data_IF_230325344592
#
_entry.id   IF_230325344592
#
_cell.length_a   1.000
_cell.length_b   1.000
_cell.length_c   1.000
_cell.angle_alpha   90.00
_cell.angle_beta   90.00
_cell.angle_gamma   90.00
#
_symmetry.space_group_name_H-M   'P 1'
#
loop_
_entity.id
_entity.type
_entity.pdbx_description
1 polymer ?
#
# COMPACT_ATOMS: atom_id res chain seq x y z
N UNK A 1 -5.13 24.43 -56.02
CA UNK A 1 -3.87 24.20 -54.64
C UNK A 1 -3.87 24.85 -53.46
N UNK A 2 -4.32 24.12 -52.66
CA UNK A 2 -5.05 24.63 -51.30
C UNK A 2 -4.49 23.20 -50.34
N UNK A 3 -3.27 23.22 -49.43
CA UNK A 3 -3.06 22.11 -49.14
C UNK A 3 -3.89 22.03 -47.90
N UNK A 4 -4.63 21.05 -47.34
CA UNK A 4 -4.76 20.68 -46.58
C UNK A 4 -3.51 19.87 -45.22
N UNK A 5 -3.44 21.36 -44.02
CA UNK A 5 -2.66 20.85 -43.08
C UNK A 5 -3.48 19.05 -42.44
N UNK A 6 -2.88 18.33 -42.64
CA UNK A 6 -2.54 17.10 -41.56
C UNK A 6 -1.77 18.38 -40.44
N UNK A 7 -2.55 18.38 -39.04
CA UNK A 7 -1.86 18.38 -37.72
C UNK A 7 -2.52 17.04 -37.43
N UNK A 8 -1.67 16.33 -37.69
CA UNK A 8 -1.64 14.75 -37.11
C UNK A 8 -1.13 14.73 -35.71
N UNK A 9 -1.04 15.02 -34.59
CA UNK A 9 -0.95 15.25 -33.52
C UNK A 9 -1.18 13.28 -32.99
N UNK A 10 -0.17 12.66 -33.72
CA UNK A 10 -0.78 11.00 -33.21
C UNK A 10 -0.41 10.87 -31.86
N UNK A 11 -1.60 10.96 -30.85
CA UNK A 11 -1.77 10.95 -29.49
C UNK A 11 -1.06 9.60 -29.21
N UNK A 12 0.11 10.07 -28.21
CA UNK A 12 1.13 8.71 -28.00
C UNK A 12 0.10 7.80 -27.16
N UNK A 13 0.04 6.43 -27.32
CA UNK A 13 -0.26 5.40 -26.99
C UNK A 13 -0.28 5.33 -24.96
N UNK A 14 -0.93 5.56 -24.74
CA UNK A 14 -1.02 5.85 -22.98
C UNK A 14 0.25 4.11 -22.70
N UNK A 15 1.02 4.37 -22.08
CA UNK A 15 1.66 3.46 -21.40
C UNK A 15 1.60 3.45 -20.42
N UNK A 16 1.67 2.47 -19.16
CA UNK A 16 1.43 1.58 -17.91
C UNK A 16 2.66 2.42 -17.19
N UNK A 17 4.25 2.26 -17.76
CA UNK A 17 5.09 2.61 -17.00
C UNK A 17 5.12 4.22 -16.90
N UNK A 18 4.51 4.81 -17.54
CA UNK A 18 4.74 6.28 -17.37
C UNK A 18 3.83 6.33 -16.23
N UNK A 19 3.39 5.96 -15.71
CA UNK A 19 1.90 5.52 -14.16
C UNK A 19 2.56 4.78 -13.21
N UNK A 20 4.06 4.34 -13.22
CA UNK A 20 4.78 3.59 -12.26
C UNK A 20 3.51 2.24 -12.25
N UNK A 21 2.66 1.60 -13.47
CA UNK A 21 1.74 0.68 -13.43
C UNK A 21 2.59 -0.35 -14.09
N UNK A 22 3.43 -1.40 -13.22
CA UNK A 22 4.25 -2.81 -14.01
C UNK A 22 3.13 -3.47 -15.41
N UNK A 23 3.50 -4.21 -16.51
CA UNK A 23 2.45 -4.88 -17.13
C UNK A 23 2.19 -6.14 -16.86
N UNK A 24 2.99 -6.82 -15.57
CA UNK A 24 3.60 -7.54 -15.13
C UNK A 24 2.57 -7.82 -13.50
N UNK A 25 2.44 -6.99 -13.01
CA UNK A 25 2.92 -6.57 -11.51
C UNK A 25 1.43 -5.66 -10.81
N UNK A 26 0.86 -4.98 -12.26
CA UNK A 26 -0.02 -3.68 -12.32
C UNK A 26 0.69 -2.83 -11.30
N UNK A 27 0.00 -2.56 -10.02
CA UNK A 27 0.39 -1.64 -8.98
C UNK A 27 1.36 -1.90 -8.28
N UNK A 28 0.98 -3.48 -7.79
CA UNK A 28 2.57 -3.84 -7.14
C UNK A 28 3.64 -3.36 -7.16
N UNK A 29 4.79 -3.23 -6.32
CA UNK A 29 5.71 -2.68 -6.97
C UNK A 29 6.98 -4.22 -7.12
N UNK A 30 7.38 -4.29 -8.10
CA UNK A 30 7.65 -5.61 -8.49
C UNK A 30 9.35 -5.69 -7.49
N UNK A 31 9.58 -6.59 -7.21
CA UNK A 31 10.88 -7.06 -6.64
C UNK A 31 10.77 -6.02 -5.91
N UNK A 32 9.99 -5.64 -4.64
CA UNK A 32 10.55 -5.31 -3.57
C UNK A 32 11.66 -5.83 -2.48
N UNK A 33 12.19 -4.10 -1.82
CA UNK A 33 13.48 -4.84 -0.84
C UNK A 33 13.49 -5.08 0.12
N UNK A 34 14.08 -6.21 0.42
CA UNK A 34 13.49 -6.80 1.99
C UNK A 34 14.31 -5.99 3.12
N UNK A 35 15.77 -6.00 2.54
CA UNK A 35 16.65 -4.66 4.11
C UNK A 35 17.14 -3.59 2.95
N UNK A 36 17.00 -2.22 4.12
CA UNK A 36 17.80 -0.94 3.68
C UNK A 36 19.59 -1.24 3.74
N UNK A 37 19.94 -0.28 3.15
CA UNK A 37 21.58 0.08 3.61
C UNK A 37 21.54 -0.07 5.17
N UNK A 38 23.25 -0.52 5.27
CA UNK A 38 23.73 -0.34 7.00
C UNK A 38 23.25 1.20 7.81
N UNK A 39 23.05 1.92 6.95
CA UNK A 39 22.84 3.26 7.78
C UNK A 39 21.64 3.49 8.32
N UNK A 40 20.67 2.58 7.79
CA UNK A 40 19.24 1.80 8.63
C UNK A 40 18.78 0.86 9.33
N UNK A 41 20.19 0.04 9.70
CA UNK A 41 20.02 -0.69 10.32
C UNK A 41 19.64 -0.80 11.45
N UNK A 42 19.17 0.45 12.41
CA UNK A 42 18.26 0.78 13.50
C UNK A 42 16.74 0.67 13.62
N UNK A 43 16.58 0.97 12.36
CA UNK A 43 15.29 0.91 11.84
C UNK A 43 14.56 -0.63 11.76
N UNK A 44 15.55 -1.42 10.52
CA UNK A 44 15.42 -2.67 10.44
C UNK A 44 15.71 -3.50 11.71
N UNK A 45 16.03 -3.52 12.54
CA UNK A 45 16.70 -4.29 13.65
C UNK A 45 15.03 -4.04 14.45
N UNK A 46 14.52 -2.94 14.87
CA UNK A 46 13.03 -2.92 15.10
C UNK A 46 12.16 -3.46 14.55
N UNK A 47 12.06 -3.54 13.00
CA UNK A 47 11.17 -3.60 12.13
C UNK A 47 11.12 -5.44 12.37
N UNK A 48 12.38 -6.29 12.21
CA UNK A 48 12.20 -7.67 11.99
C UNK A 48 12.07 -8.02 13.80
N UNK A 49 11.97 -7.50 14.39
CA UNK A 49 11.40 -7.81 16.02
C UNK A 49 10.35 -7.89 16.42
N UNK A 50 9.02 -6.84 15.08
CA UNK A 50 8.17 -5.36 15.41
C UNK A 50 7.05 -6.23 16.20
N UNK A 51 6.71 -7.50 16.01
CA UNK A 51 5.17 -8.16 16.65
C UNK A 51 6.18 -8.47 18.45
N UNK A 52 6.82 -9.03 17.82
CA UNK A 52 7.53 -9.53 19.21
C UNK A 52 7.54 -8.42 20.50
N UNK A 53 8.55 -7.27 19.79
CA UNK A 53 8.45 -6.03 20.65
C UNK A 53 6.98 -5.46 20.98
N UNK A 54 6.36 -5.47 20.72
CA UNK A 54 4.83 -4.94 20.85
C UNK A 54 3.97 -5.86 22.33
N UNK A 55 4.12 -7.54 22.02
CA UNK A 55 3.68 -8.65 22.49
C UNK A 55 4.31 -8.19 24.05
N UNK A 56 5.27 -7.79 24.24
CA UNK A 56 6.40 -7.87 25.29
C UNK A 56 6.38 -6.65 25.68
N UNK A 57 5.43 -5.48 25.09
CA UNK A 57 5.72 -3.97 25.58
C UNK A 57 7.14 -3.04 25.69
N UNK A 58 7.72 -3.44 24.63
CA UNK A 58 8.94 -3.18 24.87
C UNK A 58 9.45 -2.34 23.74
N UNK A 59 8.47 -2.26 22.40
CA UNK A 59 8.94 -0.98 21.44
C UNK A 59 8.68 0.11 21.48
N UNK A 60 7.99 0.82 22.54
CA UNK A 60 8.10 2.48 22.91
C UNK A 60 9.20 2.56 23.35
N UNK A 61 10.05 1.50 24.40
CA UNK A 61 11.21 2.07 24.50
C UNK A 61 12.45 2.13 23.82
N UNK A 62 12.25 0.83 22.88
CA UNK A 62 13.20 0.77 21.71
C UNK A 62 13.13 2.17 20.43
N UNK A 63 11.63 2.79 20.88
CA UNK A 63 11.58 3.85 19.43
C UNK A 63 12.26 5.23 20.12
N UNK A 64 12.06 5.22 21.41
CA UNK A 64 13.10 6.66 22.41
C UNK A 64 14.39 6.33 22.57
N UNK A 65 14.95 4.85 22.13
CA UNK A 65 16.33 5.28 21.74
C UNK A 65 17.03 5.01 20.76
N UNK A 66 16.31 4.49 19.76
CA UNK A 66 16.25 4.83 18.86
C UNK A 66 17.20 6.35 17.37
N UNK A 67 18.39 6.18 17.16
CA UNK A 67 19.03 7.46 16.37
C UNK A 67 18.23 7.98 15.60
N UNK A 68 18.22 9.66 15.76
CA UNK A 68 17.22 10.20 14.30
C UNK A 68 18.64 9.84 13.08
N UNK A 69 18.17 9.31 12.02
CA UNK A 69 18.92 9.38 10.65
C UNK A 69 18.18 9.95 9.72
N UNK A 70 19.02 10.71 9.40
CA UNK A 70 19.27 11.01 7.62
C UNK A 70 17.97 10.33 6.16
N UNK A 71 17.08 10.91 6.12
CA UNK A 71 16.93 9.91 4.58
C UNK A 71 18.18 10.37 3.55
N UNK A 72 18.78 11.24 3.22
CA UNK A 72 19.30 12.05 1.93
C UNK A 72 20.20 10.74 1.64
N UNK A 73 20.66 9.28 2.13
CA UNK A 73 21.03 8.24 1.67
C UNK A 73 19.72 7.03 1.53
N UNK A 74 18.13 7.34 1.50
CA UNK A 74 17.75 6.68 -0.17
C UNK A 74 17.59 7.01 -1.02
N UNK A 75 18.37 6.47 -2.22
CA UNK A 75 19.12 7.18 -3.44
C UNK A 75 18.25 6.57 -4.01
N UNK A 76 16.84 5.34 -3.97
CA UNK A 76 16.70 4.65 -4.75
C UNK A 76 15.10 4.67 -4.25
N UNK A 77 13.91 4.24 -5.27
CA UNK A 77 12.94 4.35 -4.78
C UNK A 77 12.58 3.28 -4.48
N UNK A 78 13.13 1.95 -4.11
CA UNK A 78 12.60 1.05 -3.51
C UNK A 78 13.16 0.91 -2.13
N UNK A 79 14.07 1.88 -2.33
CA UNK A 79 14.99 2.25 -0.77
C UNK A 79 13.84 2.61 -0.13
N UNK A 80 13.24 3.95 -0.81
CA UNK A 80 12.12 4.78 -0.13
C UNK A 80 10.77 4.29 -0.01
N UNK A 81 10.68 3.31 -0.85
CA UNK A 81 9.06 2.14 -0.37
C UNK A 81 9.52 1.56 0.50
N UNK A 82 10.48 1.20 0.75
CA UNK A 82 10.61 0.12 2.14
C UNK A 82 10.85 0.76 3.51
N UNK A 83 11.51 1.71 3.26
CA UNK A 83 11.91 3.09 4.16
C UNK A 83 10.47 3.39 4.71
N UNK A 84 9.17 3.82 3.83
CA UNK A 84 8.27 4.34 4.28
C UNK A 84 7.33 3.14 4.92
N UNK A 85 7.48 1.73 4.71
CA UNK A 85 6.88 0.56 4.75
C UNK A 85 7.28 0.48 6.34
N UNK A 86 8.91 0.59 6.84
CA UNK A 86 9.33 0.19 7.91
C UNK A 86 9.09 1.63 9.17
N UNK A 87 8.92 2.75 8.81
CA UNK A 87 8.64 3.50 9.47
C UNK A 87 7.31 3.83 9.72
N UNK A 88 6.17 3.57 8.62
CA UNK A 88 4.64 3.75 9.22
C UNK A 88 4.93 2.08 10.19
N UNK A 89 5.15 1.00 10.05
CA UNK A 89 5.01 0.49 10.38
C UNK A 89 5.48 -0.27 12.12
N UNK A 90 6.53 0.89 12.24
CA UNK A 90 7.23 1.22 13.57
C UNK A 90 6.42 2.39 14.40
N UNK A 91 5.47 3.11 13.39
CA UNK A 91 5.12 4.18 13.76
C UNK A 91 2.75 3.41 14.23
N UNK A 92 2.67 2.12 13.91
CA UNK A 92 1.64 2.01 13.83
C UNK A 92 1.61 1.22 15.40
N UNK A 93 2.50 -0.10 15.22
CA UNK A 93 3.09 0.11 16.73
C UNK A 93 2.79 0.19 17.92
N UNK A 94 4.39 1.79 17.75
CA UNK A 94 4.59 2.23 18.65
C UNK A 94 2.83 3.39 19.12
N UNK A 95 2.15 3.66 18.37
CA UNK A 95 0.81 4.62 18.80
C UNK A 95 -0.04 3.30 19.60
N UNK A 96 -0.47 2.13 19.11
CA UNK A 96 -1.09 1.18 18.98
C UNK A 96 -0.95 0.01 20.28
N UNK A 97 0.61 0.13 21.12
CA UNK A 97 1.14 -0.97 21.27
C UNK A 97 -0.04 -1.75 22.40
N UNK A 98 -0.44 -0.37 23.29
CA UNK A 98 -1.35 -0.72 24.35
C UNK A 98 -2.75 -0.89 24.30
N UNK A 99 -3.22 -1.21 22.85
CA UNK A 99 -4.52 -1.13 21.95
C UNK A 99 -5.48 0.46 22.18
N UNK A 100 -6.34 0.08 22.04
CA UNK A 100 -7.20 1.27 21.79
C UNK A 100 -7.57 2.29 22.81
N UNK A 101 -6.98 1.74 24.27
CA UNK A 101 -7.25 1.97 26.01
C UNK A 101 -6.11 3.25 25.98
N UNK A 102 -5.11 3.08 25.89
CA UNK A 102 -3.88 3.89 25.83
C UNK A 102 -2.84 4.50 24.52
N UNK A 103 -3.11 4.62 23.56
CA UNK A 103 -3.17 5.29 22.59
C UNK A 103 -1.56 6.04 22.87
N UNK A 104 -0.84 6.34 22.24
CA UNK A 104 0.50 7.20 22.03
C UNK A 104 -0.16 8.62 21.04
N UNK A 105 0.21 10.13 22.09
CA UNK A 105 -0.42 11.04 21.47
C UNK A 105 0.81 11.90 20.67
N UNK A 106 1.87 11.27 20.80
CA UNK A 106 2.98 12.22 20.11
C UNK A 106 3.61 11.36 19.88
N UNK A 107 4.32 11.49 18.25
CA UNK A 107 5.27 10.69 17.74
C UNK A 107 6.72 10.94 18.14
N UNK A 108 7.60 10.41 18.36
CA UNK A 108 8.80 10.96 18.93
C UNK A 108 9.61 11.66 17.69
N UNK A 109 10.57 12.62 18.03
CA UNK A 109 11.45 13.11 16.77
C UNK A 109 12.12 12.29 15.73
N UNK A 110 12.51 11.25 16.64
CA UNK A 110 13.72 10.51 16.18
C UNK A 110 12.61 9.29 15.16
N UNK A 111 11.57 9.33 14.90
CA UNK A 111 10.64 8.79 14.18
C UNK A 111 9.87 9.65 13.47
N UNK A 112 9.50 10.43 13.99
CA UNK A 112 8.45 11.46 13.11
C UNK A 112 9.11 12.26 12.01
N UNK A 113 10.45 12.89 12.48
CA UNK A 113 11.14 13.57 11.24
C UNK A 113 11.23 12.76 9.76
N UNK A 114 12.10 11.87 10.28
CA UNK A 114 12.45 10.73 8.62
C UNK A 114 11.10 10.04 8.25
N UNK A 115 10.33 9.79 9.13
CA UNK A 115 8.73 9.20 8.58
C UNK A 115 7.86 10.11 7.64
N UNK A 116 7.99 11.45 7.83
CA UNK A 116 7.71 13.18 7.10
C UNK A 116 7.94 13.06 6.14
N UNK A 117 9.64 13.25 6.21
CA UNK A 117 10.56 13.50 5.46
C UNK A 117 10.53 12.27 3.72
N UNK A 118 10.34 11.23 3.98
CA UNK A 118 10.56 9.51 3.23
C UNK A 118 8.55 10.13 2.58
N UNK A 119 7.72 10.23 3.55
CA UNK A 119 6.12 10.65 3.32
C UNK A 119 6.34 11.78 1.96
N UNK A 120 6.74 12.81 2.08
CA UNK A 120 7.25 13.91 1.30
C UNK A 120 7.67 13.41 -0.05
N UNK A 121 8.63 12.51 0.02
CA UNK A 121 9.75 12.35 -1.23
C UNK A 121 8.61 11.20 -2.03
N UNK A 122 8.04 10.51 -1.24
CA UNK A 122 6.67 9.64 -1.90
C UNK A 122 5.91 10.32 -2.35
N UNK A 123 5.06 11.44 -2.15
CA UNK A 123 3.52 11.95 -1.60
C UNK A 123 2.58 10.86 -1.08
N UNK A 124 3.41 10.48 -0.09
CA UNK A 124 2.56 9.34 0.41
C UNK A 124 2.46 10.33 1.88
N UNK A 125 0.83 9.99 2.85
CA UNK A 125 0.66 10.80 4.08
C UNK A 125 1.75 9.58 5.32
N UNK A 126 2.24 10.57 6.04
CA UNK A 126 2.54 9.98 7.56
C UNK A 126 2.17 9.02 7.91
N UNK A 127 1.39 8.16 7.40
CA UNK A 127 0.36 6.99 7.96
C UNK A 127 0.79 5.50 7.66
N UNK A 128 0.57 4.42 7.89
CA UNK A 128 0.54 3.35 6.70
C UNK A 128 -0.73 3.07 5.77
N UNK A 129 -0.25 3.04 5.00
CA UNK A 129 -1.68 3.08 3.97
C UNK A 129 -1.28 1.77 3.18
N UNK A 130 -2.41 1.40 2.25
CA UNK A 130 -2.52 0.33 1.46
C UNK A 130 -1.08 0.00 0.62
N UNK A 131 -0.73 1.53 -0.33
CA UNK A 131 0.68 1.24 -0.86
C UNK A 131 1.92 0.48 -0.34
N UNK A 132 2.00 0.63 1.03
CA UNK A 132 3.19 -0.04 2.12
C UNK A 132 2.63 -1.11 2.65
N UNK A 133 1.44 -1.37 2.95
CA UNK A 133 0.88 -2.80 3.77
C UNK A 133 0.98 -3.81 2.67
N UNK A 134 0.43 -3.64 1.52
CA UNK A 134 0.13 -4.70 -0.18
C UNK A 134 1.01 -4.24 -0.62
N UNK A 135 1.12 -3.07 -0.98
CA UNK A 135 1.92 -3.37 -2.69
C UNK A 135 3.37 -3.48 -2.45
N UNK A 136 3.89 -3.15 -1.58
CA UNK A 136 5.22 -3.46 -1.16
C UNK A 136 5.52 -4.66 -0.70
N UNK A 137 4.88 -4.56 0.56
CA UNK A 137 5.32 -5.59 1.80
C UNK A 137 5.01 -7.26 1.51
N UNK A 138 5.54 -7.77 0.32
CA UNK A 138 5.39 -8.93 -0.25
C UNK A 138 7.02 -9.16 -0.37
N UNK A 139 7.08 -10.87 -0.14
CA UNK A 139 8.40 -11.09 -1.57
C UNK A 139 8.06 -12.75 -1.68
N UNK A 140 9.10 -13.12 -2.25
CA UNK A 140 8.75 -14.46 -2.89
C UNK A 140 9.39 -15.91 -2.16
N UNK A 141 9.53 -16.98 -1.74
CA UNK A 141 10.47 -17.26 -0.84
C UNK A 141 11.04 -18.57 -1.86
N UNK A 142 10.68 -18.75 -3.29
CA UNK A 142 11.42 -19.20 -3.92
C UNK A 142 11.18 -18.42 -5.18
N UNK A 143 12.21 -17.36 -5.71
CA UNK A 143 12.18 -16.01 -7.00
C UNK A 143 11.52 -16.60 -8.03
N UNK A 144 11.94 -18.18 -8.50
CA UNK A 144 11.58 -18.84 -9.78
C UNK A 144 9.99 -19.73 -9.36
N UNK A 145 9.82 -19.58 -8.76
CA UNK A 145 8.43 -20.05 -8.31
C UNK A 145 7.12 -18.98 -8.43
N UNK A 146 5.87 -19.65 -8.62
CA UNK A 146 4.35 -19.25 -8.79
C UNK A 146 4.11 -17.90 -7.75
N UNK A 147 3.62 -16.98 -8.23
CA UNK A 147 3.00 -16.19 -7.60
C UNK A 147 1.74 -16.54 -6.32
N UNK A 148 1.95 -17.21 -5.45
CA UNK A 148 0.93 -18.13 -4.84
C UNK A 148 0.92 -18.25 -3.45
N UNK A 149 0.17 -18.16 -2.75
CA UNK A 149 0.01 -18.08 -1.20
C UNK A 149 1.42 -18.80 -0.11
N UNK A 150 1.28 -19.61 -0.73
CA UNK A 150 2.60 -21.41 -0.62
C UNK A 150 4.19 -20.59 -0.45
N UNK A 151 4.41 -19.63 -1.66
CA UNK A 151 5.38 -19.29 -2.08
C UNK A 151 5.48 -17.56 -1.90
N UNK A 152 4.77 -16.99 -0.97
CA UNK A 152 5.11 -15.64 -0.55
C UNK A 152 5.01 -15.33 0.91
N UNK A 153 5.42 -14.59 1.29
CA UNK A 153 5.69 -14.32 2.59
C UNK A 153 5.90 -12.43 2.42
N UNK A 154 5.31 -11.49 3.83
CA UNK A 154 5.96 -10.22 4.17
C UNK A 154 6.53 -9.96 4.59
N UNK A 155 7.63 -9.09 3.98
CA UNK A 155 8.81 -8.02 4.26
C UNK A 155 8.50 -8.09 5.92
N UNK A 156 7.73 -7.33 6.20
CA UNK A 156 7.33 -6.76 7.92
C UNK A 156 5.88 -7.23 8.25
N UNK A 157 5.65 -7.49 9.40
CA UNK A 157 4.84 -8.20 10.11
C UNK A 157 4.46 -7.21 11.47
N UNK A 158 3.74 -7.27 12.02
CA UNK A 158 2.93 -7.00 12.94
C UNK A 158 1.85 -8.06 14.06
N UNK A 159 1.49 -7.91 15.11
CA UNK A 159 0.48 -8.52 15.60
C UNK A 159 -0.62 -8.56 15.07
N UNK A 160 -1.15 -10.81 14.71
CA UNK A 160 -2.28 -11.56 14.18
C UNK A 160 -1.82 -12.22 13.39
N UNK A 161 -0.38 -12.64 13.45
CA UNK A 161 0.64 -13.78 13.08
C UNK A 161 0.10 -14.86 11.30
N UNK A 162 -0.80 -15.74 11.15
CA UNK A 162 -0.44 -15.93 9.76
C UNK A 162 -2.06 -15.61 8.98
N UNK A 163 -2.60 -14.71 9.94
CA UNK A 163 -4.04 -13.93 9.67
C UNK A 163 -3.44 -13.02 9.18
N UNK A 164 -2.78 -12.08 10.10
CA UNK A 164 -2.02 -11.09 9.04
C UNK A 164 -1.32 -11.19 7.80
N UNK A 165 -0.25 -11.90 7.42
CA UNK A 165 -0.16 -12.17 6.48
C UNK A 165 -1.12 -13.36 5.44
N UNK A 166 -2.18 -13.73 5.82
CA UNK A 166 -2.99 -13.93 4.89
C UNK A 166 -3.95 -13.17 4.40
N UNK A 167 -3.98 -11.81 5.27
CA UNK A 167 -4.77 -10.74 4.60
C UNK A 167 -3.92 -9.92 3.84
N UNK A 168 -2.64 -9.50 4.08
CA UNK A 168 -1.66 -8.98 2.86
C UNK A 168 -1.79 -10.03 1.64
N UNK A 169 -1.18 -11.11 1.95
CA UNK A 169 -0.83 -11.41 0.57
C UNK A 169 -2.05 -12.02 -0.64
N UNK A 170 -3.15 -12.60 0.34
CA UNK A 170 -4.54 -12.36 -0.61
C UNK A 170 -4.56 -11.22 -1.09
N UNK A 171 -4.53 -10.12 -1.00
CA UNK A 171 -4.72 -8.92 -0.90
C UNK A 171 -3.72 -8.41 -2.17
N UNK A 172 -2.65 -8.97 -1.69
CA UNK A 172 -1.60 -9.19 -3.06
C UNK A 172 -1.90 -9.95 -4.54
N UNK A 173 -2.88 -11.18 -3.90
CA UNK A 173 -3.29 -11.78 -5.10
C UNK A 173 -4.53 -11.12 -5.49
N UNK A 174 -5.41 -10.21 -5.05
CA UNK A 174 -6.07 -9.67 -5.44
C UNK A 174 -5.71 -8.53 -6.42
N UNK A 175 -4.97 -7.90 -6.45
CA UNK A 175 -3.89 -6.82 -7.05
C UNK A 175 -3.14 -7.40 -8.20
N UNK A 176 -2.98 -8.94 -8.31
CA UNK A 176 -2.04 -9.27 -9.28
C UNK A 176 -3.30 -9.59 -10.24
N UNK A 177 -4.31 -10.67 -10.13
CA UNK A 177 -5.88 -10.76 -10.59
C UNK A 177 -6.06 -9.74 -11.60
N UNK A 178 -5.92 -8.19 -10.87
CA UNK A 178 -6.52 -6.86 -11.65
C UNK A 178 -5.83 -7.17 -13.14
N UNK A 179 -4.22 -7.13 -13.04
CA UNK A 179 -3.53 -6.95 -14.11
C UNK A 179 -4.01 -7.05 -15.62
N UNK A 180 -4.57 -8.41 -15.82
CA UNK A 180 -5.18 -8.07 -17.30
C UNK A 180 -6.42 -7.48 -17.46
N UNK A 181 -7.26 -7.07 -16.56
CA UNK A 181 -8.25 -5.73 -16.61
C UNK A 181 -7.68 -4.48 -16.21
N UNK A 182 -6.18 -4.43 -15.85
CA UNK A 182 -5.58 -2.93 -16.18
C UNK A 182 -5.53 -2.71 -17.30
N UNK A 183 -5.02 -3.62 -17.97
CA UNK A 183 -4.30 -3.75 -19.79
C UNK A 183 -5.58 -3.70 -20.51
N UNK A 184 -6.91 -3.99 -20.13
CA UNK A 184 -7.85 -3.99 -21.02
C UNK A 184 -8.40 -2.11 -20.58
N UNK A 185 -7.83 -1.56 -19.97
CA UNK A 185 -8.29 -0.23 -19.57
C UNK A 185 -7.97 0.43 -20.51
N UNK A 186 -6.14 0.16 -21.06
CA UNK A 186 -5.87 0.56 -21.82
C UNK A 186 -6.12 0.45 -23.33
N UNK A 187 -6.59 -0.45 -23.65
CA UNK A 187 -6.75 -0.88 -24.52
C UNK A 187 -8.57 -0.49 -25.05
N UNK A 188 -9.23 -0.42 -24.13
CA UNK A 188 -10.56 -0.25 -24.05
C UNK A 188 -10.23 1.60 -24.08
N UNK A 189 -9.53 2.54 -23.97
CA UNK A 189 -9.66 3.75 -24.43
C UNK A 189 -9.18 3.79 -25.36
N UNK A 190 -8.03 3.05 -25.93
CA UNK A 190 -7.66 3.29 -27.15
C UNK A 190 -8.84 2.60 -28.33
N UNK A 191 -9.34 1.78 -28.41
CA UNK A 191 -10.55 1.53 -28.55
C UNK A 191 -11.80 2.59 -28.84
N UNK A 192 -12.02 3.60 -27.89
CA UNK A 192 -12.69 4.85 -28.01
C UNK A 192 -12.42 5.55 -28.61
N UNK A 193 -10.88 6.02 -28.44
CA UNK A 193 -10.23 6.74 -29.72
C UNK A 193 -10.38 6.65 -31.56
N UNK A 194 -10.38 5.28 -31.17
CA UNK A 194 -10.35 5.14 -32.67
C UNK A 194 -11.63 4.12 -33.21
N UNK A 195 -12.43 4.77 -32.61
CA UNK A 195 -13.90 4.24 -32.96
C UNK A 195 -13.83 2.45 -33.37
N UNK A 196 -13.09 1.92 -32.71
CA UNK A 196 -13.20 0.76 -33.17
C UNK A 196 -14.04 -0.22 -32.13
N UNK A 197 -15.33 -0.65 -32.59
CA UNK A 197 -16.39 -1.44 -31.71
C UNK A 197 -15.93 -2.79 -31.29
N UNK A 198 -15.10 -3.84 -31.98
CA UNK A 198 -14.39 -5.13 -31.61
C UNK A 198 -13.71 -4.95 -30.72
N UNK A 199 -12.89 -4.08 -31.19
CA UNK A 199 -11.45 -3.98 -30.01
C UNK A 199 -12.19 -3.29 -28.01
N UNK A 200 -13.32 -2.46 -28.66
CA UNK A 200 -13.58 -2.40 -27.17
C UNK A 200 -14.32 -3.50 -26.70
N UNK A 201 -15.45 -3.70 -27.52
CA UNK A 201 -15.95 -5.46 -27.16
C UNK A 201 -14.47 -6.27 -26.33
N UNK A 202 -13.70 -6.67 -26.93
CA UNK A 202 -12.44 -7.24 -26.48
C UNK A 202 -12.00 -6.77 -24.67
N UNK A 203 -11.67 -5.56 -25.21
CA UNK A 203 -11.46 -5.08 -23.30
C UNK A 203 -12.67 -4.96 -22.56
N UNK A 204 -13.79 -5.21 -22.86
CA UNK A 204 -14.67 -5.14 -21.64
C UNK A 204 -15.25 -6.39 -21.19
N UNK A 205 -14.53 -7.43 -22.53
CA UNK A 205 -14.75 -8.86 -22.05
C UNK A 205 -13.55 -9.02 -21.12
N UNK A 206 -12.30 -8.71 -21.46
CA UNK A 206 -11.29 -9.14 -20.73
C UNK A 206 -11.11 -8.50 -19.46
N UNK A 207 -11.46 -7.45 -19.20
CA UNK A 207 -11.93 -6.26 -18.03
C UNK A 207 -13.21 -7.58 -17.06
N UNK A 208 -14.29 -7.98 -17.72
CA UNK A 208 -14.92 -8.93 -17.18
C UNK A 208 -14.70 -10.10 -16.57
N UNK A 209 -13.63 -10.44 -16.99
CA UNK A 209 -12.57 -12.02 -17.03
C UNK A 209 -11.64 -11.34 -15.29
N UNK A 210 -11.17 -10.67 -16.02
CA UNK A 210 -10.44 -10.03 -14.58
C UNK A 210 -11.29 -9.58 -13.56
N UNK A 211 -12.37 -9.10 -13.63
CA UNK A 211 -13.42 -8.84 -12.07
C UNK A 211 -13.55 -9.91 -11.46
N UNK A 212 -13.98 -11.29 -12.69
CA UNK A 212 -14.16 -12.66 -11.75
C UNK A 212 -13.08 -13.44 -11.39
N UNK A 213 -11.48 -12.90 -11.79
CA UNK A 213 -10.80 -13.57 -11.23
C UNK A 213 -10.05 -12.95 -9.89
N UNK A 214 -10.25 -11.12 -9.44
CA UNK A 214 -10.12 -10.75 -8.85
C UNK A 214 -11.01 -11.65 -7.77
N UNK A 215 -12.47 -11.76 -8.04
CA UNK A 215 -13.00 -12.04 -7.23
C UNK A 215 -13.01 -13.48 -6.59
N UNK A 216 -12.46 -14.45 -7.26
CA UNK A 216 -11.59 -15.69 -7.00
C UNK A 216 -10.78 -15.36 -5.91
N UNK A 217 -9.95 -14.68 -6.22
CA UNK A 217 -8.72 -14.13 -5.52
C UNK A 217 -9.11 -13.80 -3.89
N UNK A 218 -10.00 -12.96 -3.75
CA UNK A 218 -10.10 -12.34 -2.51
C UNK A 218 -11.22 -13.24 -1.50
N UNK A 219 -11.74 -14.41 -2.19
CA UNK A 219 -12.33 -15.87 -1.88
C UNK A 219 -11.52 -16.21 -0.83
N UNK A 220 -10.17 -16.22 -1.36
CA UNK A 220 -9.03 -16.85 -0.13
C UNK A 220 -8.79 -16.90 1.33
N UNK A 221 -9.47 -15.01 1.20
CA UNK A 221 -9.64 -14.43 2.38
C UNK A 221 -10.09 -15.41 3.66
N UNK A 222 -11.35 -16.25 3.26
CA UNK A 222 -11.98 -16.93 4.37
C UNK A 222 -11.23 -18.28 4.82
N UNK A 223 -10.02 -18.42 4.35
CA UNK A 223 -9.14 -19.55 4.53
C UNK A 223 -8.18 -19.60 4.58
N UNK A 224 -7.65 -17.99 5.11
CA UNK A 224 -6.52 -17.43 5.71
C UNK A 224 -6.28 -16.98 6.52
N UNK A 225 -7.75 -16.10 6.86
CA UNK A 225 -7.94 -14.66 7.73
C UNK A 225 -8.77 -15.54 8.82
N UNK A 226 -8.62 -15.60 10.18
CA UNK A 226 -9.26 -15.64 11.29
C UNK A 226 -10.49 -14.23 11.67
N UNK A 227 -11.21 -14.37 11.11
CA UNK A 227 -12.29 -13.02 11.31
C UNK A 227 -11.86 -12.16 13.26
N UNK A 228 -11.60 -13.01 13.90
CA UNK A 228 -11.91 -12.98 15.04
C UNK A 228 -10.05 -12.10 15.45
N UNK A 229 -9.43 -12.62 14.86
CA UNK A 229 -7.97 -12.18 14.79
C UNK A 229 -8.06 -10.82 14.29
N UNK A 230 -8.51 -10.86 13.36
CA UNK A 230 -8.44 -9.18 12.26
C UNK A 230 -9.09 -8.22 13.08
N UNK A 231 -10.77 -8.72 13.77
CA UNK A 231 -11.23 -7.87 14.17
C UNK A 231 -10.75 -7.16 15.50
N UNK A 232 -10.24 -7.99 16.31
CA UNK A 232 -9.45 -7.77 17.68
C UNK A 232 -8.17 -7.67 18.24
N UNK A 233 -7.79 -7.61 17.06
CA UNK A 233 -6.08 -8.07 16.70
C UNK A 233 -5.79 -6.67 15.50
N UNK A 234 -5.76 -7.14 14.51
CA UNK A 234 -5.20 -6.15 12.99
C UNK A 234 -5.98 -5.25 13.17
N UNK A 235 -7.05 -5.11 13.25
CA UNK A 235 -8.05 -3.76 12.60
C UNK A 235 -7.37 -2.43 13.50
N UNK A 236 -6.57 -2.55 14.91
CA UNK A 236 -6.11 -1.81 15.87
C UNK A 236 -5.16 -1.08 15.25
N UNK A 237 -3.88 -1.81 14.44
CA UNK A 237 -2.94 -1.54 13.92
C UNK A 237 -3.44 -1.38 12.78
N UNK A 238 -4.41 -0.77 11.81
CA UNK A 238 -5.20 -0.52 10.65
C UNK A 238 -5.41 0.86 10.97
N UNK A 239 -6.15 0.76 12.24
CA UNK A 239 -6.36 2.62 12.64
C UNK A 239 -5.70 3.29 12.85
N UNK A 240 -6.36 4.66 12.00
CA UNK A 240 -5.81 5.62 11.67
C UNK A 240 -6.26 6.56 12.93
N UNK A 241 -5.99 8.03 12.85
CA UNK A 241 -6.20 8.88 13.49
C UNK A 241 -7.11 10.17 13.36
N UNK A 242 -7.62 10.34 11.83
CA UNK A 242 -8.72 11.16 11.87
C UNK A 242 -9.98 10.03 11.52
N UNK A 243 -11.18 11.22 12.06
CA UNK A 243 -12.61 10.73 12.49
C UNK A 243 -12.60 9.32 13.34
N UNK A 244 -11.24 9.33 14.89
CA UNK A 244 -10.99 8.26 14.92
C UNK A 244 -12.05 8.72 16.71
N UNK A 245 -12.48 8.01 17.15
CA UNK A 245 -12.93 8.34 18.72
C UNK A 245 -11.86 8.28 20.14
N UNK A 246 -11.19 7.30 19.17
CA UNK A 246 -10.03 7.14 20.62
C UNK A 246 -8.83 8.51 20.46
N UNK A 247 -8.84 8.87 19.12
CA UNK A 247 -7.89 9.68 19.07
C UNK A 247 -8.78 11.24 18.24
N UNK A 248 -9.29 11.87 18.82
CA UNK A 248 -9.97 12.65 18.50
C UNK A 248 -9.44 13.98 17.59
N UNK A 249 -8.32 14.18 18.75
CA UNK A 249 -7.55 15.53 18.21
C UNK A 249 -6.55 15.20 17.52
N UNK A 250 -6.07 13.73 16.94
CA UNK A 250 -4.95 13.42 16.19
C UNK A 250 -3.79 13.05 16.49
N UNK A 251 -2.59 13.41 16.01
CA UNK A 251 -1.26 12.49 16.37
C UNK A 251 -0.40 13.66 16.24
N UNK A 252 0.77 14.21 17.23
CA UNK A 252 1.48 15.01 17.12
C UNK A 252 2.52 14.04 16.74
N UNK A 253 3.27 15.04 15.52
CA UNK A 253 4.69 14.54 14.95
C UNK A 253 6.05 15.77 15.26
N UNK A 254 6.34 15.09 16.50
CA UNK A 254 7.12 15.91 17.36
C UNK A 254 9.06 16.01 16.14
N UNK A 255 9.23 17.87 16.23
CA UNK A 255 9.95 18.25 14.99
C UNK A 255 9.32 18.62 14.59
N UNK A 256 7.85 18.03 13.78
CA UNK A 256 7.72 18.08 12.47
C UNK A 256 6.39 19.44 12.66
N UNK A 257 5.49 19.45 13.29
CA UNK A 257 4.25 20.36 14.00
C UNK A 257 3.90 20.12 15.18
N UNK A 258 3.67 21.34 15.57
CA UNK A 258 3.50 21.31 16.89
C UNK A 258 1.72 21.09 17.14
N UNK A 259 0.79 21.04 15.81
CA UNK A 259 -0.56 20.69 16.39
C UNK A 259 -0.42 19.20 15.82
N UNK A 260 -1.72 18.91 15.73
CA UNK A 260 -1.85 17.14 16.50
C UNK A 260 -2.52 17.29 14.47
N UNK A 261 -1.77 16.20 14.23
CA UNK A 261 -2.44 15.46 12.59
C UNK A 261 -3.18 14.70 11.92
N UNK A 262 -4.22 14.51 11.44
CA UNK A 262 -4.83 13.87 10.90
C UNK A 262 -4.92 13.18 9.94
N UNK A 263 -4.58 11.83 9.96
CA UNK A 263 -4.60 10.56 8.90
C UNK A 263 -5.60 9.47 8.81
N UNK A 264 -6.38 9.21 7.52
CA UNK A 264 -6.83 8.25 7.58
C UNK A 264 -5.91 6.60 7.81
N UNK A 265 -6.52 5.55 8.69
CA UNK A 265 -5.62 4.42 8.34
C UNK A 265 -6.09 3.61 7.00
N UNK A 266 -4.86 2.99 6.62
CA UNK A 266 -4.92 1.84 5.82
C UNK A 266 -6.42 0.55 5.63
N UNK A 267 -6.94 1.21 4.59
CA UNK A 267 -7.82 0.41 3.72
C UNK A 267 -7.63 0.30 2.25
N UNK A 268 -8.50 -1.15 1.95
CA UNK A 268 -8.79 -1.68 0.75
C UNK A 268 -9.49 -0.45 -0.39
N UNK A 269 -10.08 0.48 0.10
CA UNK A 269 -10.56 1.51 -0.47
C UNK A 269 -9.45 2.38 -1.30
N UNK A 270 -7.85 2.62 -0.80
CA UNK A 270 -6.87 2.73 -0.93
C UNK A 270 -6.16 2.37 -2.33
N UNK A 271 -7.23 1.38 -2.82
CA UNK A 271 -6.24 0.12 -3.86
C UNK A 271 -6.68 1.21 -5.19
N UNK A 272 -5.92 1.49 -5.94
CA UNK A 272 -5.97 1.90 -7.55
C UNK A 272 -6.87 1.15 -8.28
N UNK A 273 -6.40 0.24 -8.19
CA UNK A 273 -7.50 -1.02 -9.14
C UNK A 273 -9.06 -0.79 -8.89
N UNK A 274 -9.61 -0.77 -7.88
CA UNK A 274 -11.08 -0.34 -7.63
C UNK A 274 -11.55 0.82 -8.47
N UNK A 275 -11.10 2.07 -7.76
CA UNK A 275 -10.93 3.37 -8.75
C UNK A 275 -10.76 3.28 -10.27
N UNK A 276 -9.44 2.79 -10.64
CA UNK A 276 -9.47 3.01 -12.15
C UNK A 276 -10.94 1.99 -13.00
N UNK A 277 -11.28 0.97 -12.36
CA UNK A 277 -12.17 0.36 -13.07
C UNK A 277 -13.66 1.20 -12.85
N UNK A 278 -13.64 1.46 -11.98
CA UNK A 278 -15.34 2.29 -11.87
C UNK A 278 -15.13 3.57 -12.41
N UNK A 279 -13.91 4.41 -12.38
CA UNK A 279 -13.71 5.44 -13.65
C UNK A 279 -13.95 5.10 -15.04
N UNK A 280 -13.66 4.30 -15.15
CA UNK A 280 -13.46 3.48 -16.69
C UNK A 280 -15.01 3.17 -17.03
N UNK A 281 -15.55 2.46 -16.31
CA UNK A 281 -16.86 2.52 -16.30
C UNK A 281 -17.97 3.28 -16.41
N UNK A 282 -17.64 4.36 -15.63
CA UNK A 282 -18.55 5.72 -15.60
C UNK A 282 -19.37 5.50 -14.41
N UNK A 283 -18.77 4.67 -13.23
CA UNK A 283 -19.43 4.11 -12.35
C UNK A 283 -19.62 5.52 -11.30
N UNK A 284 -20.75 5.75 -10.86
CA UNK A 284 -20.07 7.15 -9.29
C UNK A 284 -21.24 6.74 -8.65
N UNK A 285 -20.26 6.51 -7.31
CA UNK A 285 -21.00 6.48 -6.01
C UNK A 285 -21.39 7.57 -5.39
N UNK A 286 -22.56 7.59 -5.44
CA UNK A 286 -23.47 8.43 -4.70
C UNK A 286 -22.89 8.61 -3.00
N UNK A 287 -22.38 9.41 -2.35
CA UNK A 287 -22.22 9.89 -0.86
C UNK A 287 -23.89 9.34 0.12
N UNK A 288 -24.01 8.39 0.16
CA UNK A 288 -24.78 7.62 1.02
C UNK A 288 -24.87 8.96 1.86
N UNK A 289 -26.27 9.37 2.39
CA UNK A 289 -27.01 10.33 3.46
C UNK A 289 -26.95 10.16 4.58
#
# INVERSE_FOLDING_TARGET
MEAQRQDGKLASSLSLGKYHISEEYGFLLPNPLEELPDHYKPWMEIAHRLPHLIESHQLQAHVYEMPLLDCRFLTSYREQRLAHLVLAAITMGFVWQEGEAQPQKVLPRTLAIPFVEVSRSLGLPPILVHSDLVLTNWTKRNPEGPLEIGNLETIISFPGGESLQGFILVTVLVEKAAVPGIKALVLGVEAIRQHSQDTLLEALQQLRLSIQDITRALAQMHDYVDPEIFYLVIRIFLSGWKDNPVMPVGLVYEGVSTEPLKYSGGSAAQSSVLHAFDEFLGIQHCKES
#
